data_IF_083072318310
#
_entry.id   IF_083072318310
#
_cell.length_a   1.000
_cell.length_b   1.000
_cell.length_c   1.000
_cell.angle_alpha   90.00
_cell.angle_beta   90.00
_cell.angle_gamma   90.00
#
_symmetry.space_group_name_H-M   'P 1'
#
loop_
_entity.id
_entity.type
_entity.pdbx_description
1 polymer ?
#
# COMPACT_ATOMS: atom_id res chain seq x y z
N UNK A 1 -2.74 -9.18 21.32
CA UNK A 1 -2.89 -8.47 19.85
C UNK A 1 -1.70 -8.99 18.66
N UNK A 2 -1.86 -9.62 17.21
CA UNK A 2 -1.14 -10.18 16.29
C UNK A 2 0.16 -9.31 16.08
N UNK A 3 0.90 -9.80 15.17
CA UNK A 3 1.78 -8.68 15.02
C UNK A 3 1.34 -7.97 13.55
N UNK A 4 0.10 -9.00 13.06
CA UNK A 4 -0.52 -8.31 11.87
C UNK A 4 -1.46 -7.70 12.11
N UNK A 5 -2.15 -7.43 13.45
CA UNK A 5 -2.99 -6.30 13.91
C UNK A 5 -2.31 -5.27 14.36
N UNK A 6 -0.70 -5.43 14.80
CA UNK A 6 0.41 -4.02 14.59
C UNK A 6 0.22 -3.43 13.51
N UNK A 7 0.80 -3.91 12.26
CA UNK A 7 1.10 -3.48 11.61
C UNK A 7 0.21 -2.56 11.13
N UNK A 8 -1.26 -3.44 11.24
CA UNK A 8 -2.19 -3.16 10.45
C UNK A 8 -2.66 -1.61 10.85
N UNK A 9 -2.54 -1.29 12.50
CA UNK A 9 -3.23 0.12 12.82
C UNK A 9 -1.79 0.80 12.83
N UNK A 10 -0.72 0.15 12.83
CA UNK A 10 0.31 1.18 12.35
C UNK A 10 0.17 1.67 11.03
N UNK A 11 0.34 0.58 9.78
CA UNK A 11 -0.17 1.04 8.42
C UNK A 11 -1.91 2.31 8.54
N UNK A 12 -2.51 1.96 8.59
CA UNK A 12 -3.47 2.54 8.68
C UNK A 12 -3.34 4.21 9.18
N UNK A 13 -2.94 4.10 10.21
CA UNK A 13 -2.37 5.71 11.13
C UNK A 13 -1.68 6.41 10.02
N UNK A 14 -0.61 5.97 9.96
CA UNK A 14 0.37 6.68 8.93
C UNK A 14 -0.01 7.22 7.21
N UNK A 15 -1.00 6.07 7.05
CA UNK A 15 -1.58 6.20 5.73
C UNK A 15 -2.77 7.64 5.71
N UNK A 16 -3.37 7.51 6.79
CA UNK A 16 -4.43 8.14 7.39
C UNK A 16 -3.96 9.93 7.37
N UNK A 17 -2.69 9.69 8.03
CA UNK A 17 -2.39 11.22 7.89
C UNK A 17 -1.65 11.70 7.03
N UNK A 18 -0.85 10.56 5.58
CA UNK A 18 -0.59 10.70 4.42
C UNK A 18 -1.43 11.83 3.58
N UNK A 19 -2.45 10.93 4.11
CA UNK A 19 -3.86 11.78 2.98
C UNK A 19 -4.34 13.09 3.90
N UNK A 20 -4.22 13.68 4.65
CA UNK A 20 -4.38 14.57 5.30
C UNK A 20 -3.84 15.67 5.16
N UNK A 21 -2.48 15.47 4.44
CA UNK A 21 -1.72 16.92 4.04
C UNK A 21 -2.60 17.33 2.91
N UNK A 22 -2.45 18.69 3.06
CA UNK A 22 -3.39 19.80 1.77
C UNK A 22 -2.62 19.42 0.87
N UNK A 23 -1.28 19.48 -0.10
CA UNK A 23 -1.07 19.60 -0.94
C UNK A 23 -0.71 18.25 -1.71
N UNK A 24 -1.36 17.17 -1.08
CA UNK A 24 -1.65 15.77 -1.30
C UNK A 24 -3.26 15.81 -1.77
N UNK A 25 -4.00 16.31 -1.05
CA UNK A 25 -5.27 16.01 -1.10
C UNK A 25 -5.94 16.93 -3.03
N UNK A 26 -5.15 18.54 -2.32
CA UNK A 26 -4.98 19.41 -3.88
C UNK A 26 -4.30 18.59 -5.52
N UNK A 27 -3.59 18.07 -5.31
CA UNK A 27 -2.95 17.14 -6.74
C UNK A 27 -3.92 16.12 -6.56
N UNK A 28 -4.43 15.55 -5.90
CA UNK A 28 -5.40 13.95 -6.24
C UNK A 28 -6.80 15.13 -6.77
N UNK A 29 -7.19 15.91 -6.69
CA UNK A 29 -8.12 16.91 -7.23
C UNK A 29 -8.09 17.03 -8.70
N UNK A 30 -6.20 17.85 -8.63
CA UNK A 30 -5.84 17.73 -9.72
C UNK A 30 -5.74 16.66 -10.66
N UNK A 31 -5.68 15.70 -10.46
CA UNK A 31 -5.49 14.29 -10.54
C UNK A 31 -6.66 13.91 -11.80
N UNK A 32 -8.39 14.15 -10.88
CA UNK A 32 -9.10 13.47 -11.13
C UNK A 32 -9.57 14.41 -12.82
N UNK A 33 -9.59 16.07 -11.98
CA UNK A 33 -9.91 16.79 -12.93
C UNK A 33 -9.55 16.99 -14.57
N UNK A 34 -8.49 16.58 -14.79
CA UNK A 34 -8.03 16.42 -15.32
C UNK A 34 -7.48 14.76 -16.51
N UNK A 35 -8.34 13.70 -15.46
CA UNK A 35 -8.39 12.35 -16.02
C UNK A 35 -7.03 11.73 -15.84
N UNK A 36 -6.10 12.20 -15.17
CA UNK A 36 -4.98 11.67 -15.17
C UNK A 36 -4.43 10.12 -14.43
N UNK A 37 -3.94 8.98 -15.53
CA UNK A 37 -3.65 7.64 -15.20
C UNK A 37 -2.09 7.84 -14.90
N UNK A 38 -1.69 6.47 -14.24
CA UNK A 38 -0.52 6.15 -14.17
C UNK A 38 -0.20 6.58 -13.15
N UNK A 39 -0.32 7.60 -11.92
CA UNK A 39 0.62 8.38 -11.14
C UNK A 39 1.32 7.48 -9.90
N UNK A 40 1.19 6.52 -10.37
CA UNK A 40 1.48 5.22 -8.81
C UNK A 40 2.75 5.83 -8.28
N UNK A 41 3.62 6.19 -9.35
CA UNK A 41 4.90 6.55 -8.72
C UNK A 41 5.24 7.76 -8.27
N UNK A 42 3.66 8.43 -8.79
CA UNK A 42 4.30 9.75 -7.74
C UNK A 42 3.80 9.66 -6.44
N UNK A 43 2.63 9.17 -6.53
CA UNK A 43 2.41 8.76 -4.99
C UNK A 43 3.11 7.73 -4.06
N UNK A 44 3.75 7.04 -4.72
CA UNK A 44 5.25 5.95 -4.41
C UNK A 44 6.50 7.44 -3.83
N UNK A 45 6.48 8.71 -4.57
CA UNK A 45 7.85 9.17 -4.02
C UNK A 45 6.88 10.44 -2.85
N UNK A 46 5.77 10.53 -2.72
CA UNK A 46 5.21 11.84 -1.78
C UNK A 46 5.52 10.86 -0.52
N UNK A 47 5.23 9.71 -0.79
CA UNK A 47 4.94 8.87 0.58
C UNK A 47 6.54 8.80 1.29
N UNK A 48 7.23 8.53 0.10
CA UNK A 48 8.45 8.56 0.64
C UNK A 48 9.27 9.37 1.63
N UNK A 49 9.00 10.64 0.76
CA UNK A 49 9.18 12.37 1.25
C UNK A 49 8.41 12.69 2.58
N UNK A 50 7.32 11.76 2.71
CA UNK A 50 6.38 11.87 4.04
C UNK A 50 6.79 11.15 4.99
N UNK A 51 7.06 10.57 5.17
CA UNK A 51 7.75 9.11 5.66
C UNK A 51 9.27 9.76 6.12
N UNK A 52 10.06 10.54 5.30
CA UNK A 52 11.26 10.88 5.99
C UNK A 52 10.98 12.47 6.44
N UNK A 53 10.21 12.77 5.81
CA UNK A 53 9.75 14.35 7.13
C UNK A 53 9.34 14.47 8.48
N UNK A 54 8.85 12.89 8.30
CA UNK A 54 7.60 12.77 10.19
C UNK A 54 7.80 11.58 10.61
N UNK A 55 9.44 11.13 10.19
CA UNK A 55 9.73 10.03 10.78
C UNK A 55 9.64 9.39 12.01
N UNK A 56 10.32 11.12 12.77
CA UNK A 56 10.23 10.74 14.38
C UNK A 56 8.90 11.19 15.10
N UNK A 57 7.57 11.19 14.00
CA UNK A 57 6.66 11.32 14.58
C UNK A 57 5.32 10.13 14.49
N UNK A 58 6.07 9.69 13.92
CA UNK A 58 5.28 8.05 12.94
C UNK A 58 6.17 7.07 13.21
N UNK A 59 7.01 6.91 14.37
CA UNK A 59 7.52 5.88 14.83
C UNK A 59 8.37 5.04 13.87
N UNK A 60 8.35 5.43 12.75
CA UNK A 60 9.38 4.99 11.35
C UNK A 60 10.59 5.53 12.14
N UNK A 61 11.87 4.28 11.69
CA UNK A 61 13.61 4.35 11.87
C UNK A 61 14.13 4.42 10.60
N UNK A 62 13.64 3.37 9.77
CA UNK A 62 14.10 2.89 8.31
C UNK A 62 12.52 2.86 7.31
N UNK A 63 13.08 3.43 5.98
CA UNK A 63 12.33 3.55 5.20
C UNK A 63 13.17 3.27 3.92
N UNK A 64 12.96 2.28 2.57
CA UNK A 64 13.16 1.89 1.62
C UNK A 64 12.55 1.92 0.57
N UNK A 65 13.07 2.23 -0.63
CA UNK A 65 11.81 1.82 -1.65
C UNK A 65 12.43 1.12 -2.56
N UNK A 66 11.72 0.48 -3.48
CA UNK A 66 12.16 -0.32 -4.72
C UNK A 66 13.11 -1.60 -3.97
N UNK A 67 12.49 -2.44 -3.04
CA UNK A 67 13.57 -2.85 -2.66
C UNK A 67 13.46 -4.40 -3.56
N UNK A 68 14.77 -4.75 -4.25
CA UNK A 68 14.72 -5.69 -5.28
C UNK A 68 14.89 -6.95 -4.17
N UNK A 69 13.78 -8.00 -5.19
CA UNK A 69 13.86 -9.48 -4.78
C UNK A 69 14.19 -10.40 -5.65
N UNK A 70 14.38 -11.35 -5.47
CA UNK A 70 14.99 -12.37 -6.48
C UNK A 70 13.61 -13.41 -6.02
N UNK A 71 13.11 -13.92 -7.58
CA UNK A 71 11.80 -15.07 -7.48
C UNK A 71 12.35 -16.20 -6.96
N UNK A 72 11.52 -17.18 -6.62
CA UNK A 72 11.39 -18.70 -6.96
C UNK A 72 11.32 -18.86 -8.56
N UNK A 73 12.87 -19.54 -8.72
CA UNK A 73 12.23 -19.97 -10.23
C UNK A 73 11.32 -21.69 -10.69
N UNK A 74 11.10 -21.89 -9.42
CA UNK A 74 10.09 -22.82 -9.32
C UNK A 74 8.65 -22.99 -9.39
N UNK A 75 8.05 -21.27 -8.82
CA UNK A 75 7.17 -21.00 -8.90
C UNK A 75 6.78 -19.50 -9.93
N UNK A 76 7.55 -19.66 -11.08
CA UNK A 76 7.26 -18.69 -11.87
C UNK A 76 8.69 -18.57 -13.10
N UNK A 77 7.94 -17.94 -13.62
CA UNK A 77 8.99 -17.43 -15.27
C UNK A 77 9.98 -16.13 -14.94
N UNK A 78 9.39 -15.11 -13.97
CA UNK A 78 10.03 -14.36 -13.88
C UNK A 78 11.44 -14.68 -12.80
N UNK A 79 12.61 -13.22 -12.97
CA UNK A 79 13.87 -13.99 -12.40
C UNK A 79 14.09 -12.80 -11.04
N UNK A 80 13.13 -11.56 -11.01
CA UNK A 80 13.45 -10.42 -10.22
C UNK A 80 12.39 -9.75 -9.98
N UNK A 81 11.58 -9.38 -8.97
CA UNK A 81 10.81 -8.36 -8.59
C UNK A 81 11.55 -6.82 -7.71
N UNK A 82 10.90 -6.15 -7.33
CA UNK A 82 10.57 -5.36 -6.03
C UNK A 82 9.84 -4.88 -5.58
N UNK A 83 9.96 -4.82 -4.45
CA UNK A 83 8.91 -4.47 -2.93
C UNK A 83 8.68 -3.00 -3.24
N UNK A 84 7.75 -2.63 -3.24
CA UNK A 84 7.39 -0.83 -3.42
C UNK A 84 8.04 0.25 -2.39
N UNK A 85 7.71 -0.87 -1.16
CA UNK A 85 8.15 0.25 0.38
C UNK A 85 8.95 -1.15 1.07
N UNK A 86 9.63 -0.59 2.08
CA UNK A 86 10.03 -1.18 3.48
C UNK A 86 10.08 -0.34 4.23
N UNK A 87 9.39 -0.87 5.49
CA UNK A 87 9.24 0.23 6.63
C UNK A 87 9.58 -0.48 7.79
N UNK A 88 10.65 0.33 9.05
CA UNK A 88 11.25 -0.37 9.98
C UNK A 88 10.30 0.62 10.92
N UNK A 89 10.02 0.59 12.17
CA UNK A 89 9.40 0.80 12.87
C UNK A 89 10.76 1.34 14.44
N UNK A 90 10.99 1.93 15.10
CA UNK A 90 12.09 2.27 15.77
C UNK A 90 12.43 1.67 17.07
N UNK A 91 11.53 0.47 16.87
CA UNK A 91 11.56 -0.58 17.74
C UNK A 91 11.88 -2.17 17.75
N UNK A 92 11.49 -2.25 16.19
CA UNK A 92 10.98 -3.20 15.11
C UNK A 92 12.53 -3.81 14.71
N UNK A 93 12.54 -5.35 14.96
CA UNK A 93 13.94 -6.19 14.49
C UNK A 93 13.83 -6.49 12.74
N UNK A 94 12.59 -6.14 12.30
CA UNK A 94 11.96 -6.32 10.85
C UNK A 94 11.48 -5.30 10.35
N UNK A 95 11.21 -5.45 8.88
CA UNK A 95 10.38 -4.60 8.10
C UNK A 95 8.92 -4.83 8.05
N UNK A 96 8.46 -4.10 7.59
CA UNK A 96 6.59 -3.89 7.13
C UNK A 96 7.09 -3.79 5.40
N UNK A 97 6.71 -5.26 4.82
CA UNK A 97 6.86 -5.01 3.46
C UNK A 97 5.28 -4.26 2.70
N UNK A 98 5.65 -3.07 1.91
CA UNK A 98 3.99 -2.48 0.87
C UNK A 98 4.38 -2.35 -0.12
N UNK A 99 2.92 -2.86 -1.12
CA UNK A 99 2.95 -2.71 -2.63
C UNK A 99 1.89 -1.35 -2.63
N UNK A 100 2.14 -0.62 -3.64
CA UNK A 100 1.45 0.14 -3.61
C UNK A 100 0.51 0.02 -5.18
N UNK A 101 -1.14 0.58 -5.36
CA UNK A 101 -1.86 0.28 -6.25
C UNK A 101 -2.59 1.38 -6.48
N UNK A 102 -2.76 1.71 -7.91
CA UNK A 102 -3.61 2.76 -8.02
C UNK A 102 -4.51 2.28 -9.34
N UNK A 103 -5.51 2.16 -9.21
CA UNK A 103 -6.83 2.52 -10.45
C UNK A 103 -7.79 3.35 -9.92
N UNK A 104 -8.74 4.13 -10.77
CA UNK A 104 -9.96 4.74 -11.04
C UNK A 104 -10.80 3.78 -10.15
N UNK A 105 -11.18 2.86 -11.24
CA UNK A 105 -12.12 1.31 -10.87
C UNK A 105 -11.60 0.52 -9.80
N UNK A 106 -12.35 0.79 -8.54
CA UNK A 106 -12.02 -0.04 -6.84
C UNK A 106 -12.05 -1.49 -7.58
N UNK A 107 -12.81 -2.15 -8.08
CA UNK A 107 -12.51 -3.97 -8.29
C UNK A 107 -11.70 -4.17 -8.72
N UNK A 108 -10.78 -3.03 -9.92
CA UNK A 108 -9.68 -3.40 -10.55
C UNK A 108 -8.27 -2.89 -9.83
N UNK A 109 -8.40 -1.92 -9.14
CA UNK A 109 -7.20 -2.09 -7.84
C UNK A 109 -7.08 -3.10 -6.92
N UNK A 110 -8.28 -3.48 -6.03
CA UNK A 110 -8.15 -5.01 -5.37
C UNK A 110 -7.50 -5.85 -6.05
N UNK A 111 -8.32 -6.31 -7.36
CA UNK A 111 -7.86 -7.16 -8.32
C UNK A 111 -6.10 -7.46 -8.65
N UNK A 112 -5.45 -6.22 -8.71
CA UNK A 112 -4.43 -5.74 -8.97
C UNK A 112 -3.38 -6.11 -7.51
N UNK A 113 -3.59 -5.42 -6.84
CA UNK A 113 -3.29 -5.92 -4.96
C UNK A 113 -3.19 -7.34 -5.08
N UNK A 114 -4.05 -7.60 -4.44
CA UNK A 114 -4.68 -9.42 -4.76
C UNK A 114 -3.02 -10.30 -5.85
N UNK A 115 -3.13 -9.33 -6.71
CA UNK A 115 -1.88 -10.33 -7.82
C UNK A 115 -0.45 -10.23 -6.71
N UNK A 116 -0.09 -8.88 -6.75
CA UNK A 116 0.71 -8.66 -6.37
C UNK A 116 1.59 -9.67 -4.92
N UNK A 117 0.29 -9.72 -3.66
CA UNK A 117 0.74 -10.64 -2.61
C UNK A 117 0.54 -12.26 -3.11
N UNK A 118 0.23 -12.68 -4.49
CA UNK A 118 0.58 -13.75 -4.89
C UNK A 118 1.55 -13.76 -5.50
N UNK A 119 2.41 -12.44 -5.88
CA UNK A 119 3.52 -12.23 -6.67
C UNK A 119 4.83 -12.60 -5.80
N UNK A 120 4.41 -11.64 -3.99
CA UNK A 120 5.47 -11.65 -2.98
C UNK A 120 5.59 -13.41 -2.77
N UNK A 121 4.28 -14.03 -2.32
CA UNK A 121 4.55 -15.33 -2.12
C UNK A 121 5.38 -16.27 -2.95
N UNK A 122 5.77 -15.87 -3.78
CA UNK A 122 6.73 -16.28 -4.73
C UNK A 122 7.84 -15.39 -5.14
N UNK A 123 8.58 -14.94 -3.71
CA UNK A 123 9.64 -14.17 -4.01
C UNK A 123 10.56 -15.45 -3.19
N UNK A 124 11.90 -15.60 -3.72
CA UNK A 124 12.54 -17.09 -2.70
C UNK A 124 12.67 -16.49 -1.63
N UNK A 125 12.95 -17.83 -0.43
CA UNK A 125 12.78 -16.68 1.34
C UNK A 125 13.93 -16.62 1.74
N UNK A 126 15.23 -16.92 1.12
CA UNK A 126 16.70 -16.12 1.81
C UNK A 126 16.35 -14.55 0.94
N UNK A 127 15.59 -14.00 0.04
CA UNK A 127 15.76 -13.01 -0.50
C UNK A 127 14.10 -12.36 0.01
N UNK A 128 13.42 -12.67 0.78
CA UNK A 128 12.45 -11.71 2.04
C UNK A 128 13.30 -10.91 2.42
N UNK A 129 12.73 -9.47 2.83
CA UNK A 129 13.27 -8.81 3.54
C UNK A 129 12.96 -9.34 4.74
N UNK A 130 12.01 -9.69 5.16
CA UNK A 130 11.32 -10.17 6.62
C UNK A 130 10.36 -11.57 6.08
N UNK A 131 10.13 -12.37 7.53
CA UNK A 131 8.92 -13.13 7.95
C UNK A 131 7.63 -12.39 7.91
N UNK A 132 7.17 -11.06 7.89
CA UNK A 132 5.90 -10.39 7.94
C UNK A 132 5.32 -10.79 6.53
N UNK A 133 4.32 -10.64 6.93
CA UNK A 133 2.89 -10.27 5.70
C UNK A 133 3.33 -9.03 4.64
N UNK A 134 3.16 -9.26 3.54
CA UNK A 134 3.08 -8.20 2.43
C UNK A 134 1.92 -7.22 2.61
N UNK A 135 1.60 -5.90 2.95
CA UNK A 135 0.39 -5.32 2.99
C UNK A 135 0.39 -4.77 1.33
N UNK A 136 -0.96 -4.60 1.35
CA UNK A 136 -1.26 -3.48 -0.12
C UNK A 136 -2.27 -2.19 -0.03
N UNK A 137 -1.41 -0.94 -0.31
CA UNK A 137 -2.56 0.39 -0.48
C UNK A 137 -2.27 0.65 -1.92
N UNK A 138 -3.81 0.47 -1.85
CA UNK A 138 -4.57 0.39 -2.98
C UNK A 138 -5.25 2.51 -3.10
N UNK A 139 -5.13 2.69 -3.65
CA UNK A 139 -5.98 4.13 -4.18
C UNK A 139 -6.61 4.15 -5.39
N UNK A 140 -8.23 4.12 -5.12
CA UNK A 140 -9.39 4.25 -6.11
C UNK A 140 -10.54 5.34 -5.92
N UNK A 141 -10.66 5.20 -7.05
CA UNK A 141 -12.38 6.50 -7.11
C UNK A 141 -13.46 5.15 -6.38
N UNK A 142 -13.97 6.41 -5.73
CA UNK A 142 -15.34 5.74 -4.76
C UNK A 142 -16.06 4.74 -5.49
N UNK A 143 -16.59 4.10 -5.14
CA UNK A 143 -17.09 2.89 -5.91
C UNK A 143 -18.70 3.14 -6.30
N UNK A 144 -19.14 3.32 -7.51
CA UNK A 144 -20.58 3.53 -8.30
C UNK A 144 -21.53 2.98 -7.38
N UNK A 145 -21.31 1.79 -6.66
CA UNK A 145 -21.96 1.41 -5.83
C UNK A 145 -21.34 0.68 -4.57
N UNK A 146 -21.33 1.36 -3.77
CA UNK A 146 -20.42 1.18 -2.54
C UNK A 146 -20.97 0.06 -1.35
N UNK A 147 -22.00 -0.20 -1.18
CA UNK A 147 -22.80 -1.31 -0.40
C UNK A 147 -22.07 -2.37 -0.97
N UNK A 148 -22.29 -2.75 -2.45
CA UNK A 148 -21.62 -4.14 -3.38
C UNK A 148 -20.53 -3.80 -2.87
N UNK A 149 -19.75 -3.45 -3.05
CA UNK A 149 -18.68 -3.09 -3.08
C UNK A 149 -17.79 -3.08 -1.99
N UNK A 150 -18.83 -2.91 -0.67
CA UNK A 150 -18.50 -3.32 0.63
C UNK A 150 -18.42 -4.87 0.93
N UNK A 151 -19.67 -5.37 0.44
CA UNK A 151 -20.11 -7.02 0.88
C UNK A 151 -19.17 -8.01 0.20
N UNK A 152 -18.30 -7.30 -1.05
CA UNK A 152 -17.17 -8.24 -1.95
C UNK A 152 -15.78 -8.32 -0.92
N UNK A 153 -15.78 -7.03 -0.32
CA UNK A 153 -14.57 -6.99 0.34
C UNK A 153 -14.17 -7.53 1.98
N UNK A 154 -15.33 -7.95 2.67
CA UNK A 154 -16.06 -8.77 3.59
C UNK A 154 -15.16 -10.06 3.31
N UNK A 155 -14.94 -11.03 2.16
CA UNK A 155 -14.21 -12.27 2.01
C UNK A 155 -12.68 -12.42 2.09
N UNK A 156 -12.23 -10.94 2.12
CA UNK A 156 -10.72 -11.32 2.24
C UNK A 156 -10.29 -10.85 3.63
N UNK A 157 -9.67 -11.78 3.90
CA UNK A 157 -8.27 -11.84 4.97
C UNK A 157 -7.06 -11.89 5.07
N UNK A 158 -6.21 -10.92 5.65
CA UNK A 158 -6.87 -10.23 7.18
C UNK A 158 -8.26 -9.05 6.37
N UNK A 159 -9.26 -8.79 7.13
CA UNK A 159 -10.11 -7.59 6.95
C UNK A 159 -9.42 -6.65 6.68
N UNK A 160 -10.02 -6.58 4.95
CA UNK A 160 -9.73 -5.14 4.29
C UNK A 160 -9.91 -4.17 5.02
N UNK A 161 -9.75 -2.79 5.21
CA UNK A 161 -9.61 -1.49 5.56
C UNK A 161 -10.41 -0.17 4.21
N UNK A 162 -11.19 0.27 3.75
CA UNK A 162 -11.42 0.98 2.88
C UNK A 162 -11.55 2.40 3.73
N UNK A 163 -11.07 3.73 3.28
CA UNK A 163 -11.34 4.77 3.76
C UNK A 163 -11.62 5.85 3.00
N UNK A 164 -12.44 6.83 3.03
CA UNK A 164 -12.25 7.95 2.08
C UNK A 164 -11.25 9.09 2.40
N UNK A 165 -10.48 9.38 0.80
CA UNK A 165 -9.40 10.31 1.36
C UNK A 165 -10.51 11.77 1.37
N UNK A 166 -10.59 12.64 2.67
CA UNK A 166 -11.05 13.65 3.02
C UNK A 166 -11.20 14.62 1.80
N UNK A 167 -12.16 15.70 1.31
CA UNK A 167 -12.29 16.20 0.17
C UNK A 167 -11.51 16.04 -0.96
N UNK A 168 -11.47 15.03 -1.45
CA UNK A 168 -11.93 14.15 -2.75
C UNK A 168 -12.58 13.66 -3.04
N UNK A 169 -12.29 12.62 -4.10
CA UNK A 169 -13.27 11.63 -4.86
C UNK A 169 -13.07 10.31 -4.50
N UNK A 170 -11.03 9.73 -4.01
CA UNK A 170 -10.80 9.05 -3.74
C UNK A 170 -11.07 8.32 -2.39
N UNK A 171 -10.68 7.27 -2.57
CA UNK A 171 -10.71 5.91 -1.05
C UNK A 171 -9.39 5.52 -1.17
N UNK A 172 -8.58 5.48 -0.01
CA UNK A 172 -7.49 4.57 -0.20
C UNK A 172 -8.33 3.42 0.71
N UNK A 173 -7.37 2.35 0.07
CA UNK A 173 -7.80 0.64 1.05
C UNK A 173 -6.25 -0.06 1.06
N UNK A 174 -6.00 -0.52 2.26
CA UNK A 174 -5.59 -1.15 2.95
C UNK A 174 -5.37 -2.24 3.20
N UNK A 175 -4.91 -3.66 2.88
CA UNK A 175 -5.10 -5.00 2.83
C UNK A 175 -4.04 -5.77 2.85
#
# INVERSE_FOLDING_TARGET
>A
MSTTNKDYEFLKEIFTEFFKQKHIVNRLNEIDDHEIYGWEIWLQVELFLFFHKFSDKLDIAEVYREEPCLMDRRKGVAIKCSIDFIIRQKRAHSFIPIEIKQSVYAPRCINHMMRDIDKYSKIRMRDLPTDRVVWCLGVHQKPRNQGEFDKKLEDYSPKISCQPIKNTNYMFTLF
#
